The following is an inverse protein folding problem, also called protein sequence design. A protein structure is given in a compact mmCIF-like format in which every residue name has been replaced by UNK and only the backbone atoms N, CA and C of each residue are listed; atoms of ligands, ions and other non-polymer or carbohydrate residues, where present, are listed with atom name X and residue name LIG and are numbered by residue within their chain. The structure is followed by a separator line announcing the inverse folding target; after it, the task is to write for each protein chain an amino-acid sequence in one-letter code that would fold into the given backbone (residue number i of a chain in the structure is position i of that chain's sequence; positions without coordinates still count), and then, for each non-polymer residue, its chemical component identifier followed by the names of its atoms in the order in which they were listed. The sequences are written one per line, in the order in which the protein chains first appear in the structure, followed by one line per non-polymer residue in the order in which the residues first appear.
data_IF_071792662409
#
_entry.id   IF_071792662409
#
_cell.length_a   1.000
_cell.length_b   1.000
_cell.length_c   1.000
_cell.angle_alpha   90.00
_cell.angle_beta   90.00
_cell.angle_gamma   90.00
#
_symmetry.space_group_name_H-M   'P 1'
#
loop_
_entity.id
_entity.type
_entity.pdbx_description
1 polymer ?
#
# COMPACT_ATOMS: atom_id res chain seq x y z
N UNK A 1 -3.78 11.86 -2.26
CA UNK A 1 -3.94 10.33 -3.22
C UNK A 1 -2.77 9.79 -3.04
N UNK A 2 -2.67 8.06 -2.91
CA UNK A 2 -2.09 7.14 -3.24
C UNK A 2 -0.97 7.25 -4.51
N UNK A 3 -0.17 7.08 -4.01
CA UNK A 3 1.06 7.45 -5.19
C UNK A 3 1.36 5.88 -5.97
N UNK A 4 1.21 5.75 -7.38
CA UNK A 4 1.52 4.78 -7.99
C UNK A 4 2.83 3.78 -7.38
N UNK A 5 3.62 4.41 -6.58
CA UNK A 5 4.36 3.16 -6.21
C UNK A 5 4.03 2.26 -5.49
N UNK A 6 3.06 3.05 -4.16
CA UNK A 6 2.41 2.51 -2.98
C UNK A 6 1.90 1.19 -3.71
N UNK A 7 0.54 1.67 -4.44
CA UNK A 7 -0.88 1.04 -5.46
C UNK A 7 0.21 -0.04 -6.25
N UNK A 8 1.62 0.23 -6.85
CA UNK A 8 2.32 -1.43 -7.37
C UNK A 8 3.25 -2.04 -6.60
N UNK A 9 3.32 -1.34 -5.20
CA UNK A 9 3.69 -2.52 -4.37
C UNK A 9 3.03 -3.39 -3.19
N UNK A 10 1.70 -2.65 -2.82
CA UNK A 10 0.59 -3.22 -2.55
C UNK A 10 -0.01 -4.35 -3.78
N UNK A 11 -0.08 -4.07 -4.80
CA UNK A 11 -0.46 -5.04 -5.98
C UNK A 11 0.80 -6.15 -5.65
N UNK A 12 1.89 -6.09 -5.77
CA UNK A 12 2.69 -7.09 -6.20
C UNK A 12 2.49 -7.93 -4.46
N UNK A 13 2.69 -7.00 -3.61
CA UNK A 13 2.50 -7.76 -2.54
C UNK A 13 1.09 -9.23 -1.81
N UNK A 14 -0.02 -8.50 -2.86
CA UNK A 14 -0.94 -9.31 -2.69
C UNK A 14 -0.63 -10.71 -4.09
N UNK A 15 -0.14 -10.29 -4.75
CA UNK A 15 0.80 -11.67 -5.64
C UNK A 15 1.24 -12.47 -5.16
N UNK A 16 1.99 -12.07 -4.50
CA UNK A 16 2.59 -13.21 -3.17
C UNK A 16 1.76 -13.45 -2.06
N UNK A 17 1.72 -13.01 -1.74
CA UNK A 17 0.01 -13.86 -0.51
C UNK A 17 -0.33 -14.68 -1.32
N UNK A 18 -1.24 -14.32 -2.32
CA UNK A 18 -1.78 -15.28 -4.04
C UNK A 18 -1.14 -16.76 -3.86
N UNK A 19 0.01 -16.66 -4.25
CA UNK A 19 0.99 -17.58 -4.10
C UNK A 19 1.31 -18.45 -2.83
N UNK A 20 1.07 -17.90 -1.93
CA UNK A 20 1.93 -19.10 -0.75
C UNK A 20 0.65 -19.46 -0.14
N UNK A 21 -0.64 -18.57 -0.51
CA UNK A 21 -2.54 -19.46 0.40
C UNK A 21 -2.25 -20.75 -0.80
N UNK A 22 -2.90 -21.65 0.31
CA UNK A 22 -3.51 -23.40 -0.52
C UNK A 22 -5.15 -22.46 -0.84
N UNK A 23 -5.63 -21.65 -0.04
CA UNK A 23 -7.37 -21.47 -0.49
C UNK A 23 -7.03 -21.02 -1.76
N UNK A 24 -7.47 -21.55 -2.39
CA UNK A 24 -7.82 -20.75 -3.89
C UNK A 24 -8.67 -19.76 -4.24
N UNK A 25 -10.45 -19.33 -3.26
CA UNK A 25 -11.03 -18.51 -3.59
C UNK A 25 -10.45 -17.19 -2.70
N UNK A 26 -9.00 -17.74 -1.55
CA UNK A 26 -8.53 -16.44 -1.22
C UNK A 26 -7.61 -15.86 -2.26
N UNK A 27 -7.14 -17.04 -2.84
CA UNK A 27 -5.83 -16.68 -3.90
C UNK A 27 -6.30 -16.13 -5.03
N UNK A 28 -7.52 -16.31 -6.04
CA UNK A 28 -8.26 -15.57 -6.59
C UNK A 28 -8.82 -14.29 -6.19
N UNK A 29 -8.66 -13.82 -5.05
CA UNK A 29 -9.57 -12.30 -4.39
C UNK A 29 -8.28 -11.79 -4.32
N UNK A 30 -7.27 -12.11 -3.98
CA UNK A 30 -6.11 -11.19 -3.86
C UNK A 30 -5.47 -11.39 -5.77
N UNK A 31 -5.78 -11.95 -6.25
CA UNK A 31 -5.27 -11.67 -7.82
C UNK A 31 -6.45 -10.32 -8.06
N UNK A 32 -7.39 -10.67 -8.01
CA UNK A 32 -8.70 -9.80 -8.30
C UNK A 32 -7.99 -8.59 -7.76
N UNK A 33 -8.00 -8.15 -6.21
CA UNK A 33 -7.69 -7.18 -6.01
C UNK A 33 -6.16 -6.38 -6.53
N UNK A 34 -4.83 -7.53 -6.54
CA UNK A 34 -4.18 -6.68 -6.94
C UNK A 34 -3.82 -6.19 -8.65
N UNK A 35 -5.29 -6.80 -9.39
CA UNK A 35 -5.80 -6.53 -11.04
C UNK A 35 -6.40 -4.82 -10.78
N UNK A 36 -6.95 -4.88 -9.95
CA UNK A 36 -7.57 -3.35 -9.42
C UNK A 36 -7.10 -2.08 -8.63
N UNK A 37 -5.84 -2.71 -8.24
CA UNK A 37 -4.72 -2.11 -7.83
C UNK A 37 -4.07 -1.39 -8.63
N UNK A 38 -3.82 -1.91 -10.01
CA UNK A 38 -2.67 -1.85 -10.95
C UNK A 38 -3.30 -1.04 -11.88
N UNK A 39 -4.66 -1.16 -12.50
CA UNK A 39 -5.65 -0.29 -13.06
C UNK A 39 -5.78 0.96 -12.53
N UNK A 40 -5.80 1.11 -11.01
CA UNK A 40 -5.78 2.87 -10.51
C UNK A 40 -4.30 3.05 -10.39
N UNK A 41 -3.34 2.32 -10.38
CA UNK A 41 -1.98 2.66 -10.62
C UNK A 41 -1.47 3.20 -12.05
N UNK A 42 -2.08 2.56 -12.85
CA UNK A 42 -2.10 3.08 -14.55
C UNK A 42 -1.67 4.44 -14.90
N UNK A 43 -3.27 5.00 -14.62
CA UNK A 43 -3.31 5.97 -14.75
C UNK A 43 -2.22 7.60 -14.07
N UNK A 44 -1.67 7.05 -12.85
CA UNK A 44 -0.78 7.84 -12.09
C UNK A 44 0.40 8.25 -12.35
N UNK A 45 0.72 9.22 -12.38
CA UNK A 45 1.85 9.79 -12.10
C UNK A 45 3.14 8.94 -11.41
N UNK A 46 4.61 8.79 -11.65
CA UNK A 46 5.51 8.19 -11.50
C UNK A 46 5.93 8.87 -10.26
N UNK A 47 5.62 10.09 -9.42
CA UNK A 47 5.85 10.38 -8.42
C UNK A 47 4.44 10.17 -7.56
N UNK A 48 5.17 9.60 -6.77
CA UNK A 48 4.58 9.66 -5.31
C UNK A 48 4.52 10.77 -4.78
N UNK A 49 3.00 11.42 -3.98
CA UNK A 49 4.12 12.23 -3.28
C UNK A 49 3.77 12.03 -1.51
N UNK A 50 4.21 10.83 -1.02
CA UNK A 50 4.74 10.21 -0.41
C UNK A 50 4.90 8.65 -0.27
N UNK A 51 5.81 7.91 0.13
CA UNK A 51 5.96 6.77 0.02
C UNK A 51 5.12 6.30 1.17
N UNK A 52 4.88 6.65 2.04
CA UNK A 52 4.13 6.00 3.63
C UNK A 52 2.70 6.47 3.56
N UNK A 53 2.20 4.89 4.02
CA UNK A 53 0.92 4.15 4.05
C UNK A 53 -0.34 5.17 4.31
N UNK A 54 -0.93 5.49 4.05
CA UNK A 54 -2.15 6.22 4.46
C UNK A 54 -2.78 6.19 6.09
N UNK A 55 -2.77 4.86 6.71
CA UNK A 55 -3.32 4.62 8.32
C UNK A 55 -1.76 5.07 8.69
N UNK A 56 -0.51 4.93 8.69
CA UNK A 56 0.36 5.47 9.52
C UNK A 56 0.12 6.95 10.32
N UNK A 57 -0.87 6.79 11.36
CA UNK A 57 -0.88 8.03 11.90
C UNK A 57 0.67 8.63 12.83
N UNK A 58 0.78 9.83 12.09
CA UNK A 58 1.83 10.45 13.16
C UNK A 58 1.66 10.23 14.06
N UNK A 59 2.57 9.65 15.03
CA UNK A 59 2.77 9.61 16.20
C UNK A 59 3.88 10.60 16.51
N UNK A 60 3.06 11.78 16.77
CA UNK A 60 3.45 13.62 16.88
C UNK A 60 3.36 13.07 18.52
N UNK A 61 4.29 12.41 18.90
CA UNK A 61 4.77 12.43 20.35
C UNK A 61 5.40 14.19 21.19
N UNK A 62 4.31 14.03 22.12
CA UNK A 62 4.92 15.63 22.49
C UNK A 62 6.30 15.51 22.68
N UNK A 63 6.84 16.54 21.96
CA UNK A 63 8.08 16.67 22.17
C UNK A 63 8.49 18.13 23.00
N UNK A 64 8.16 17.73 24.53
CA UNK A 64 8.64 18.53 25.30
C UNK A 64 9.84 17.90 25.79
N UNK A 65 11.07 18.99 25.51
CA UNK A 65 11.76 19.17 26.91
C UNK A 65 12.09 20.82 26.52
N UNK A 66 11.76 21.82 26.88
CA UNK A 66 12.27 22.77 27.66
C UNK A 66 11.97 23.20 28.93
N UNK A 67 12.93 22.56 29.83
CA UNK A 67 13.37 23.05 31.02
C UNK A 67 14.34 24.08 30.70
N UNK A 68 13.50 25.17 30.94
CA UNK A 68 14.59 26.75 31.26
C UNK A 68 13.70 27.49 32.16
#
# INVERSE_FOLDING_TARGET
MLGKTYLTKQASLLLEFARTTSDSDLSAKLISKAADLKSMADPLPDKDQDPRAPDIALDVGPSDPAER
#
